data_IF_393546334270
#
_entry.id   IF_393546334270
#
_cell.length_a   1.000
_cell.length_b   1.000
_cell.length_c   1.000
_cell.angle_alpha   90.00
_cell.angle_beta   90.00
_cell.angle_gamma   90.00
#
_symmetry.space_group_name_H-M   'P 1'
#
loop_
_entity.id
_entity.type
_entity.pdbx_description
1 polymer ?
#
# COMPACT_ATOMS: atom_id res chain seq x y z
N UNK A 1 -3.31 20.50 -24.16
CA UNK A 1 -2.71 19.47 -24.11
C UNK A 1 -3.41 18.24 -23.49
N UNK A 2 -3.94 17.88 -24.24
CA UNK A 2 -4.95 16.94 -23.20
C UNK A 2 -4.06 15.57 -22.55
N UNK A 3 -3.40 15.89 -21.81
CA UNK A 3 -2.84 14.96 -21.05
C UNK A 3 -3.96 13.62 -20.93
N UNK A 4 -3.82 12.82 -21.40
CA UNK A 4 -5.04 11.54 -21.38
C UNK A 4 -4.78 11.09 -19.70
N UNK A 5 -6.83 11.14 -19.15
CA UNK A 5 -6.42 11.60 -17.40
C UNK A 5 -6.18 10.12 -17.10
N UNK A 6 -5.75 8.85 -17.54
CA UNK A 6 -5.17 7.85 -17.57
C UNK A 6 -3.72 8.28 -17.72
N UNK A 7 -3.28 8.78 -18.24
CA UNK A 7 -1.53 9.02 -17.74
C UNK A 7 -1.44 9.99 -16.67
N UNK A 8 -2.26 10.96 -16.00
CA UNK A 8 -2.00 11.53 -15.05
C UNK A 8 -2.27 10.35 -13.95
N UNK A 9 -3.56 10.07 -13.58
CA UNK A 9 -3.93 8.95 -12.60
C UNK A 9 -3.00 7.87 -12.61
N UNK A 10 -2.16 7.21 -13.91
CA UNK A 10 -1.36 6.23 -13.13
C UNK A 10 -0.15 6.95 -12.67
N UNK A 11 0.52 8.63 -13.27
CA UNK A 11 1.38 8.53 -12.55
C UNK A 11 1.50 9.60 -11.32
N UNK A 12 -0.47 9.88 -10.79
CA UNK A 12 -0.41 9.79 -9.47
C UNK A 12 -0.62 8.79 -7.98
N UNK A 13 -1.08 7.39 -8.93
CA UNK A 13 -1.02 6.47 -8.34
C UNK A 13 0.51 5.61 -8.41
N UNK A 14 1.31 5.79 -9.21
CA UNK A 14 3.21 5.24 -9.15
C UNK A 14 3.69 6.02 -8.47
N UNK A 15 3.15 7.73 -8.58
CA UNK A 15 4.12 8.28 -7.40
C UNK A 15 4.13 8.05 -5.82
N UNK A 16 2.33 7.60 -5.42
CA UNK A 16 1.93 7.67 -4.30
C UNK A 16 2.28 6.10 -3.59
N UNK A 17 2.38 5.31 -4.21
CA UNK A 17 2.61 3.39 -4.46
C UNK A 17 3.77 3.60 -4.39
N UNK A 18 4.80 4.43 -5.16
CA UNK A 18 6.38 4.02 -4.89
C UNK A 18 6.85 4.86 -3.31
N UNK A 19 6.54 5.58 -3.00
CA UNK A 19 6.63 6.29 -1.54
C UNK A 19 5.93 5.34 -0.77
N UNK A 20 4.53 4.48 -0.84
CA UNK A 20 4.06 4.00 0.26
C UNK A 20 4.90 2.68 0.13
N UNK A 21 5.50 2.05 -0.91
CA UNK A 21 5.95 0.83 -0.78
C UNK A 21 7.57 1.15 -0.10
N UNK A 22 8.24 2.01 -0.45
CA UNK A 22 9.72 2.24 0.25
C UNK A 22 9.25 2.58 1.95
N UNK A 23 8.54 3.09 2.38
CA UNK A 23 8.34 3.50 3.87
C UNK A 23 7.94 2.00 4.59
N UNK A 24 7.20 1.28 3.42
CA UNK A 24 6.66 0.00 3.92
C UNK A 24 8.05 -1.17 4.09
N UNK A 25 8.72 -1.24 3.04
CA UNK A 25 10.03 -1.91 2.85
C UNK A 25 11.05 -1.56 3.98
N UNK A 26 11.17 -0.27 4.22
CA UNK A 26 11.94 0.36 4.75
C UNK A 26 11.99 -0.17 6.32
N UNK A 27 10.50 -0.05 7.08
CA UNK A 27 10.13 -0.24 8.02
C UNK A 27 10.08 -2.01 8.47
N UNK A 28 9.57 -3.20 7.28
CA UNK A 28 9.94 -4.37 7.53
C UNK A 28 11.46 -4.77 7.43
N UNK A 29 12.67 -4.05 7.01
CA UNK A 29 14.02 -3.96 7.33
C UNK A 29 14.36 -3.28 8.68
N UNK A 30 13.62 -2.51 9.20
CA UNK A 30 14.15 -2.29 10.48
C UNK A 30 13.26 -3.57 11.73
N UNK A 31 12.08 -4.22 11.59
CA UNK A 31 11.83 -5.08 11.73
C UNK A 31 12.49 -6.71 11.84
N UNK A 32 13.40 -6.79 10.82
CA UNK A 32 14.02 -7.82 10.95
C UNK A 32 15.48 -7.84 11.82
N UNK A 33 16.04 -6.17 11.80
CA UNK A 33 17.27 -5.94 12.43
C UNK A 33 16.36 -6.06 14.00
N UNK A 34 15.36 -5.24 14.11
CA UNK A 34 14.64 -5.40 16.06
C UNK A 34 14.72 -7.13 16.37
N UNK A 35 14.26 -8.03 15.59
CA UNK A 35 13.70 -8.96 15.61
C UNK A 35 15.06 -10.26 15.78
N UNK A 36 15.63 -9.91 15.30
CA UNK A 36 17.68 -10.29 15.16
C UNK A 36 18.37 -9.73 16.28
N UNK A 37 18.39 -8.90 16.74
CA UNK A 37 19.65 -8.04 17.99
C UNK A 37 17.94 -7.65 18.84
N UNK A 38 16.96 -7.93 18.89
CA UNK A 38 16.62 -7.79 20.37
C UNK A 38 16.26 -8.74 21.10
N UNK A 39 16.41 -8.49 22.78
CA UNK A 39 16.38 -9.47 23.62
C UNK A 39 15.05 -10.03 23.56
N UNK A 40 14.80 -11.28 25.04
CA UNK A 40 13.88 -11.83 24.97
C UNK A 40 12.35 -11.23 25.04
N UNK A 41 12.63 -10.34 25.97
CA UNK A 41 11.33 -9.35 25.83
C UNK A 41 10.79 -8.71 25.00
N UNK A 42 11.49 -8.18 23.67
CA UNK A 42 11.20 -7.81 22.99
C UNK A 42 10.61 -8.67 21.62
N UNK A 43 11.00 -9.69 21.69
CA UNK A 43 10.99 -10.77 20.68
C UNK A 43 9.82 -11.46 20.36
N UNK A 44 8.56 -11.59 21.61
CA UNK A 44 7.09 -11.99 21.39
C UNK A 44 6.61 -10.73 20.54
N UNK A 45 6.77 -9.77 21.11
CA UNK A 45 5.84 -7.80 20.74
C UNK A 45 6.59 -8.11 19.23
N UNK A 46 7.92 -8.10 19.05
CA UNK A 46 8.63 -7.55 17.09
C UNK A 46 7.62 -8.87 16.54
N UNK A 47 7.67 -10.01 16.80
CA UNK A 47 6.92 -11.15 16.20
C UNK A 47 5.85 -10.66 15.45
N UNK A 48 4.69 -10.29 16.60
CA UNK A 48 3.16 -9.91 16.30
C UNK A 48 3.19 -8.61 15.30
N UNK A 49 3.96 -7.78 15.65
CA UNK A 49 4.41 -6.54 14.49
C UNK A 49 4.87 -7.15 13.30
N UNK A 50 5.62 -7.76 13.26
CA UNK A 50 6.10 -8.54 11.74
C UNK A 50 5.16 -9.49 11.49
N UNK A 51 4.83 -10.22 11.73
CA UNK A 51 3.20 -10.56 11.08
C UNK A 51 2.19 -9.52 10.64
N UNK A 52 1.88 -8.58 11.30
CA UNK A 52 1.39 -7.36 10.64
C UNK A 52 1.73 -6.84 9.54
N UNK A 53 2.70 -6.29 10.09
CA UNK A 53 3.67 -5.85 8.35
C UNK A 53 3.70 -6.38 7.43
N UNK A 54 4.03 -7.36 7.37
CA UNK A 54 4.28 -8.31 5.94
C UNK A 54 2.42 -8.54 5.55
N UNK A 55 1.40 -9.29 6.32
CA UNK A 55 -0.06 -9.19 6.19
C UNK A 55 -0.55 -7.63 5.61
N UNK A 56 0.12 -6.46 5.88
CA UNK A 56 -0.73 -5.50 5.80
C UNK A 56 -0.01 -4.81 4.51
N UNK A 57 0.98 -5.01 4.35
CA UNK A 57 1.31 -4.80 3.36
C UNK A 57 1.26 -5.34 1.96
N UNK A 58 1.07 -6.49 2.09
CA UNK A 58 0.82 -7.54 0.61
C UNK A 58 -1.01 -7.01 1.16
N UNK A 59 -2.00 -7.01 1.78
CA UNK A 59 -3.10 -6.77 1.80
C UNK A 59 -3.39 -5.55 0.91
N UNK A 60 -2.50 -4.25 1.45
CA UNK A 60 -2.73 -3.09 1.02
C UNK A 60 -1.79 -2.92 -0.84
N UNK A 61 -1.27 -3.76 -1.00
CA UNK A 61 -0.90 -3.64 -2.59
C UNK A 61 -1.63 -4.71 -3.48
N UNK A 62 -1.96 -5.43 -3.02
CA UNK A 62 -2.80 -6.83 -3.97
C UNK A 62 -4.04 -6.56 -3.67
N UNK A 63 -4.81 -5.81 -2.81
CA UNK A 63 -6.17 -5.92 -2.50
C UNK A 63 -6.78 -4.60 -2.78
N UNK A 64 -6.10 -3.66 -1.61
CA UNK A 64 -6.59 -1.95 -1.33
C UNK A 64 -6.57 -1.97 -2.85
N UNK A 65 -5.28 -1.86 -3.99
CA UNK A 65 -5.00 -0.96 -5.08
C UNK A 65 -6.16 -1.69 -6.04
N UNK A 66 -6.34 -2.87 -6.54
CA UNK A 66 -7.48 -3.05 -7.51
C UNK A 66 -9.04 -2.70 -6.72
N UNK A 67 -9.33 -2.73 -5.60
CA UNK A 67 -10.57 -2.72 -5.03
C UNK A 67 -10.60 -0.73 -5.32
N UNK A 68 -9.36 -0.26 -5.11
CA UNK A 68 -9.45 1.51 -4.93
C UNK A 68 -9.75 1.56 -6.59
N UNK A 69 -9.41 0.85 -7.54
CA UNK A 69 -9.46 1.11 -9.14
C UNK A 69 -10.83 0.53 -9.59
N UNK A 70 -11.58 -0.38 -9.13
CA UNK A 70 -13.07 -0.63 -9.44
C UNK A 70 -14.02 0.18 -8.36
N UNK A 71 -14.05 0.55 -7.38
CA UNK A 71 -14.70 1.58 -6.95
C UNK A 71 -14.33 3.20 -7.48
N UNK A 72 -13.48 3.56 -7.95
CA UNK A 72 -13.02 4.92 -8.69
C UNK A 72 -13.94 4.24 -10.19
N UNK A 73 -13.83 3.56 -10.83
CA UNK A 73 -14.66 2.95 -11.68
C UNK A 73 -16.10 2.89 -11.79
N UNK A 74 -16.88 2.43 -10.62
CA UNK A 74 -18.27 2.66 -10.43
C UNK A 74 -18.62 3.94 -10.10
N UNK A 75 -17.91 4.65 -9.53
CA UNK A 75 -18.40 6.49 -9.28
C UNK A 75 -18.37 7.22 -10.80
N UNK A 76 -17.08 6.52 -11.46
CA UNK A 76 -17.05 7.19 -13.17
C UNK A 76 -18.35 6.89 -13.46
N UNK A 77 -18.65 5.62 -13.64
CA UNK A 77 -20.41 5.02 -14.19
C UNK A 77 -21.28 5.62 -13.87
N UNK A 78 -21.43 5.67 -12.68
CA UNK A 78 -22.74 6.40 -11.96
C UNK A 78 -22.76 8.09 -12.13
N UNK A 79 -21.72 8.81 -12.24
CA UNK A 79 -21.79 10.09 -12.52
C UNK A 79 -21.81 10.42 -14.22
N UNK A 80 -21.34 9.62 -15.13
CA UNK A 80 -21.91 9.63 -16.50
C UNK A 80 -23.50 9.48 -16.79
N UNK A 81 -24.09 8.63 -15.77
CA UNK A 81 -25.75 8.15 -16.14
C UNK A 81 -26.11 9.54 -15.34
N UNK A 82 -25.84 10.61 -14.40
CA UNK A 82 -27.02 11.24 -13.86
C UNK A 82 -26.43 12.45 -14.72
N UNK A 83 -25.37 12.68 -16.15
CA UNK A 83 -25.48 13.79 -16.94
C UNK A 83 -26.59 13.38 -18.27
#
# INVERSE_FOLDING_TARGET
PQADRFSVINGALNSTLSRTLNTSFTTFLVMIIVFAFGGASMRSFTFAILLGVVFGTYCTLFVATPIAYEVAKRRKSKAIEAK
#
